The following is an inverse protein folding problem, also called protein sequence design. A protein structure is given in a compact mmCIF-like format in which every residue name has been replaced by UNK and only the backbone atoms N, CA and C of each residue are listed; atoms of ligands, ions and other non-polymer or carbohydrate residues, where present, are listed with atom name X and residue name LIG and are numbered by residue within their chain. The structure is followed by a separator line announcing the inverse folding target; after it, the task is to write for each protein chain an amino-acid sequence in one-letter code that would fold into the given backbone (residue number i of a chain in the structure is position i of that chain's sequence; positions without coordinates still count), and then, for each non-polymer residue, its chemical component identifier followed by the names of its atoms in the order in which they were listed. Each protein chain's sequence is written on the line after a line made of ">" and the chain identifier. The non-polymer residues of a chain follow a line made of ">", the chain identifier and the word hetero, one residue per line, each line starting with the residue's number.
data_IF_619096708572
#
_entry.id   IF_619096708572
#
_cell.length_a   1.000
_cell.length_b   1.000
_cell.length_c   1.000
_cell.angle_alpha   90.00
_cell.angle_beta   90.00
_cell.angle_gamma   90.00
#
_symmetry.space_group_name_H-M   'P 1'
#
loop_
_entity.id
_entity.type
_entity.pdbx_description
1 polymer ?
#
# COMPACT_ATOMS: atom_id res chain seq x y z
N UNK A 1 -27.62 1.51 35.24
CA UNK A 1 -26.78 1.69 33.99
C UNK A 1 -25.76 1.73 34.00
N UNK A 2 -25.13 0.00 32.84
CA UNK A 2 -23.62 -0.09 33.49
C UNK A 2 -23.02 0.61 31.98
N UNK A 3 -22.02 1.73 32.44
CA UNK A 3 -21.70 2.75 31.25
C UNK A 3 -20.15 1.55 30.49
N UNK A 4 -21.08 1.35 28.98
CA UNK A 4 -20.26 0.83 28.14
C UNK A 4 -19.18 1.51 27.87
N UNK A 5 -17.90 0.74 28.71
CA UNK A 5 -16.42 1.47 28.35
C UNK A 5 -15.99 1.66 26.78
N UNK A 6 -15.20 2.83 26.39
CA UNK A 6 -14.96 2.92 24.81
C UNK A 6 -14.00 2.40 25.00
N UNK A 7 -14.15 1.00 24.11
CA UNK A 7 -12.61 0.30 24.30
C UNK A 7 -11.65 1.94 23.18
N UNK A 8 -10.78 1.80 23.69
CA UNK A 8 -9.72 3.08 22.77
C UNK A 8 -9.25 1.93 21.58
N UNK A 9 -9.02 2.53 20.30
CA UNK A 9 -9.17 1.85 19.07
C UNK A 9 -7.62 2.85 18.76
N UNK A 10 -6.39 1.89 18.51
CA UNK A 10 -5.03 2.48 18.49
C UNK A 10 -4.86 2.44 16.76
N UNK A 11 -4.70 3.46 16.34
CA UNK A 11 -4.44 3.47 14.71
C UNK A 11 -2.66 3.70 14.10
N UNK A 12 -2.10 2.74 13.59
CA UNK A 12 -1.22 3.65 12.84
C UNK A 12 -0.92 3.69 11.48
N UNK A 13 -0.50 5.20 10.87
CA UNK A 13 -0.63 4.58 9.82
C UNK A 13 0.74 4.24 8.58
N UNK A 14 0.23 3.43 8.00
CA UNK A 14 1.27 3.23 6.81
C UNK A 14 0.95 4.23 5.68
N UNK A 15 1.95 4.75 5.23
CA UNK A 15 2.75 5.61 4.46
C UNK A 15 3.01 4.57 3.14
N UNK A 16 2.49 4.82 2.16
CA UNK A 16 2.85 4.13 1.02
C UNK A 16 3.19 5.14 -0.47
N UNK A 17 3.93 5.11 -1.17
CA UNK A 17 4.62 5.51 -2.71
C UNK A 17 3.87 4.89 -3.88
N UNK A 18 2.98 5.61 -4.42
CA UNK A 18 2.59 5.01 -5.76
C UNK A 18 2.82 6.44 -7.02
N UNK A 19 3.03 5.76 -7.78
CA UNK A 19 3.77 6.68 -9.38
C UNK A 19 2.67 7.22 -9.82
N UNK A 20 2.63 8.00 -10.94
CA UNK A 20 1.54 9.23 -11.26
C UNK A 20 0.64 8.03 -12.17
N UNK A 21 0.80 7.20 -12.13
CA UNK A 21 0.08 6.00 -13.66
C UNK A 21 -1.18 5.66 -12.23
N UNK A 22 -0.22 4.83 -11.64
CA UNK A 22 -1.03 4.01 -10.34
C UNK A 22 -1.92 4.90 -9.57
N UNK A 23 -1.70 6.17 -9.34
CA UNK A 23 -2.49 7.01 -9.00
C UNK A 23 -3.41 7.79 -9.77
N UNK A 24 -3.36 7.43 -10.91
CA UNK A 24 -4.46 8.08 -12.34
C UNK A 24 -5.62 7.11 -11.98
N UNK A 25 -5.10 5.77 -12.03
CA UNK A 25 -5.71 4.34 -12.02
C UNK A 25 -6.38 3.82 -10.88
N UNK A 26 -6.13 4.95 -9.61
CA UNK A 26 -6.67 4.52 -8.62
C UNK A 26 -7.89 5.74 -8.01
N UNK A 27 -7.58 6.93 -8.71
CA UNK A 27 -9.13 7.66 -8.92
C UNK A 27 -9.98 7.60 -9.65
N UNK A 28 -9.54 6.82 -10.83
CA UNK A 28 -10.68 6.71 -11.85
C UNK A 28 -11.51 5.07 -11.02
N UNK A 29 -10.74 4.10 -10.61
CA UNK A 29 -11.48 3.39 -9.53
C UNK A 29 -12.20 3.62 -8.30
N UNK A 30 -11.60 4.97 -7.81
CA UNK A 30 -12.12 5.53 -7.08
C UNK A 30 -13.67 5.84 -7.26
N UNK A 31 -13.79 6.55 -8.50
CA UNK A 31 -14.86 7.17 -8.55
C UNK A 31 -15.91 6.21 -9.69
N UNK A 32 -15.48 5.26 -10.27
CA UNK A 32 -16.31 4.04 -11.14
C UNK A 32 -17.09 3.53 -10.07
N UNK A 33 -16.09 3.08 -8.86
CA UNK A 33 -17.21 2.33 -7.76
C UNK A 33 -17.60 2.48 -6.14
N UNK A 34 -17.73 4.25 -6.89
CA UNK A 34 -18.21 5.48 -5.75
C UNK A 34 -17.34 4.76 -4.09
N UNK A 35 -15.82 4.84 -3.96
CA UNK A 35 -15.38 4.65 -2.82
C UNK A 35 -15.15 6.29 -2.58
N UNK A 36 -15.49 6.77 -0.74
CA UNK A 36 -15.32 7.81 -0.55
C UNK A 36 -13.94 8.58 -0.88
N UNK A 37 -12.82 7.45 -0.88
CA UNK A 37 -11.69 8.02 -0.69
C UNK A 37 -10.91 6.68 -1.39
N UNK A 38 -9.20 7.11 -1.70
CA UNK A 38 -8.25 6.09 -1.57
C UNK A 38 -7.90 5.14 -0.26
N UNK A 39 -7.97 5.91 0.68
CA UNK A 39 -7.68 5.26 2.14
C UNK A 39 -8.73 4.29 2.51
N UNK A 40 -10.03 4.33 1.65
CA UNK A 40 -10.78 3.11 1.72
C UNK A 40 -10.70 2.02 1.20
N UNK A 41 -10.21 2.29 -0.16
CA UNK A 41 -10.18 1.17 -1.34
C UNK A 41 -8.86 0.73 -0.68
N UNK A 42 -7.39 1.54 0.00
CA UNK A 42 -6.17 0.89 1.09
C UNK A 42 -6.65 -0.25 1.89
N UNK A 43 -7.81 0.30 2.86
CA UNK A 43 -8.33 -0.41 4.29
C UNK A 43 -9.35 -1.89 3.15
N UNK A 44 -9.87 -1.82 2.70
CA UNK A 44 -10.59 -2.73 1.83
C UNK A 44 -9.78 -3.80 1.34
N UNK A 45 -8.61 -3.16 0.62
CA UNK A 45 -7.47 -4.31 -0.27
C UNK A 45 -6.68 -5.19 1.03
N UNK A 46 -6.45 -4.40 2.37
CA UNK A 46 -5.82 -4.31 2.88
C UNK A 46 -6.30 -5.73 3.99
N UNK A 47 -8.04 -5.20 4.64
CA UNK A 47 -8.85 -6.35 4.88
C UNK A 47 -9.04 -7.52 4.28
N UNK A 48 -9.29 -7.90 2.84
CA UNK A 48 -9.47 -8.98 2.19
C UNK A 48 -8.02 -9.64 2.05
N UNK A 49 -6.95 -8.76 2.22
CA UNK A 49 -5.44 -9.50 2.24
C UNK A 49 -5.66 -10.55 3.43
N UNK A 50 -5.62 -9.56 4.51
CA UNK A 50 -5.51 -10.48 5.94
C UNK A 50 -6.71 -11.34 6.10
N UNK A 51 -7.61 -11.47 5.66
CA UNK A 51 -9.11 -12.61 5.79
C UNK A 51 -8.13 -13.99 5.09
N UNK A 52 -7.54 -13.72 3.80
CA UNK A 52 -7.23 -14.64 3.11
C UNK A 52 -5.78 -15.23 3.68
N UNK A 53 -5.10 -14.34 4.27
CA UNK A 53 -3.46 -14.62 4.68
C UNK A 53 -3.19 -15.03 5.75
N UNK A 54 -4.15 -15.11 6.85
CA UNK A 54 -4.14 -14.51 7.99
C UNK A 54 -5.76 -14.59 9.09
N UNK A 55 -6.59 -15.79 8.36
CA UNK A 55 -8.27 -15.94 9.09
C UNK A 55 -7.96 -16.11 10.31
N UNK A 56 -8.83 -14.90 11.07
CA UNK A 56 -9.04 -15.09 12.24
C UNK A 56 -10.38 -15.31 12.56
N UNK A 57 -11.26 -16.14 13.56
CA UNK A 57 -12.61 -16.67 13.96
C UNK A 57 -13.86 -15.43 13.66
N UNK A 58 -13.37 -14.39 14.40
CA UNK A 58 -14.35 -13.19 13.88
C UNK A 58 -14.61 -12.57 12.24
N UNK A 59 -13.77 -12.62 11.34
CA UNK A 59 -13.45 -12.57 9.88
C UNK A 59 -14.84 -12.71 9.12
N UNK A 60 -15.09 -13.90 9.46
CA UNK A 60 -16.62 -14.53 8.74
C UNK A 60 -17.80 -13.75 9.36
N UNK A 61 -18.02 -12.08 10.06
CA UNK A 61 -19.29 -11.89 11.10
C UNK A 61 -19.00 -10.80 10.23
N UNK A 62 -18.53 -10.03 10.15
CA UNK A 62 -18.51 -8.33 9.64
C UNK A 62 -19.28 -7.94 8.18
N UNK A 63 -18.57 -8.37 6.67
CA UNK A 63 -19.31 -8.38 5.38
C UNK A 63 -19.50 -9.59 4.48
N UNK A 64 -20.41 -10.01 4.60
CA UNK A 64 -20.38 -11.11 3.47
C UNK A 64 -19.73 -10.27 1.91
N UNK A 65 -18.79 -10.73 1.55
CA UNK A 65 -17.95 -9.80 0.30
C UNK A 65 -19.05 -10.77 -0.25
N UNK A 66 -20.02 -10.08 -1.63
CA UNK A 66 -20.75 -10.37 -2.76
C UNK A 66 -20.23 -11.12 -3.61
N UNK A 67 -20.48 -12.27 -3.68
CA UNK A 67 -20.30 -13.33 -4.71
C UNK A 67 -19.73 -12.85 -6.05
N UNK A 68 -20.15 -12.21 -6.30
CA UNK A 68 -20.03 -10.61 -7.35
C UNK A 68 -17.90 -10.39 -7.67
N UNK A 69 -17.64 -10.17 -6.47
CA UNK A 69 -16.46 -9.60 -5.96
C UNK A 69 -15.46 -11.07 -5.74
N UNK A 70 -15.94 -12.04 -5.17
CA UNK A 70 -15.15 -13.44 -5.40
C UNK A 70 -15.25 -13.92 -7.03
N UNK A 71 -15.78 -13.81 -7.59
CA UNK A 71 -15.87 -13.92 -9.16
C UNK A 71 -14.86 -13.58 -9.72
N UNK A 72 -14.67 -12.26 -9.68
CA UNK A 72 -13.98 -11.15 -9.85
C UNK A 72 -12.13 -11.23 -9.56
N UNK A 73 -12.18 -12.33 -8.67
CA UNK A 73 -10.67 -12.07 -8.11
C UNK A 73 -10.47 -13.69 -8.02
N UNK A 74 -11.26 -14.52 -8.73
CA UNK A 74 -10.92 -16.49 -9.12
C UNK A 74 -9.59 -16.37 -9.43
N UNK A 75 -9.75 -15.76 -11.12
CA UNK A 75 -8.59 -15.95 -12.18
C UNK A 75 -7.13 -15.24 -11.90
N UNK A 76 -7.06 -14.85 -10.43
CA UNK A 76 -5.58 -14.21 -10.44
C UNK A 76 -5.20 -14.92 -8.99
N UNK A 77 -5.88 -16.18 -9.05
CA UNK A 77 -5.00 -17.14 -8.13
C UNK A 77 -3.72 -17.66 -9.12
N UNK A 78 -3.59 -17.69 -10.03
CA UNK A 78 -2.38 -17.87 -11.33
C UNK A 78 -1.90 -16.41 -11.58
N UNK A 79 -1.73 -15.51 -11.00
CA UNK A 79 -1.58 -14.17 -11.46
C UNK A 79 0.44 -14.20 -11.24
N UNK A 80 0.84 -13.97 -12.26
CA UNK A 80 2.28 -14.63 -12.16
C UNK A 80 3.00 -13.36 -11.36
N UNK A 81 4.04 -13.14 -10.07
CA UNK A 81 4.57 -12.25 -9.60
C UNK A 81 5.07 -10.68 -10.20
N UNK A 82 4.11 -10.36 -11.02
CA UNK A 82 5.16 -9.26 -11.89
C UNK A 82 5.89 -7.57 -10.97
N UNK A 83 5.91 -8.15 -9.87
CA UNK A 83 7.14 -7.20 -8.87
C UNK A 83 7.90 -7.84 -8.55
N UNK A 84 8.82 -7.32 -9.33
CA UNK A 84 10.83 -7.32 -9.07
C UNK A 84 10.43 -6.34 -7.96
N UNK A 85 11.09 -6.23 -6.85
CA UNK A 85 11.43 -5.38 -5.65
C UNK A 85 12.95 -5.29 -6.32
N UNK A 86 13.30 -4.05 -7.02
CA UNK A 86 14.57 -3.67 -7.37
C UNK A 86 14.76 -2.41 -6.22
N UNK A 87 15.69 -2.84 -5.43
CA UNK A 87 16.22 -1.58 -4.47
C UNK A 87 16.93 -0.78 -5.48
N UNK A 88 16.50 0.57 -4.87
CA UNK A 88 17.05 1.68 -5.49
C UNK A 88 18.43 2.04 -5.44
N UNK A 89 19.56 2.05 -5.89
CA UNK A 89 21.01 1.85 -5.37
C UNK A 89 20.94 2.91 -5.28
N UNK A 90 21.88 3.04 -3.88
CA UNK A 90 22.05 4.56 -3.41
C UNK A 90 22.86 5.75 -4.39
N UNK A 91 22.45 6.78 -4.25
CA UNK A 91 23.21 7.76 -4.72
C UNK A 91 24.54 7.42 -4.16
N UNK A 92 25.37 7.52 -5.05
CA UNK A 92 27.09 7.95 -4.39
C UNK A 92 27.13 9.16 -3.66
N UNK A 93 27.62 9.61 -2.71
CA UNK A 93 27.31 11.23 -1.92
C UNK A 93 28.34 12.31 -2.99
N UNK A 94 28.15 12.88 -2.99
CA UNK A 94 28.23 14.15 -3.97
C UNK A 94 29.86 13.89 -3.79
N UNK A 95 30.51 14.08 -3.04
CA UNK A 95 32.34 13.92 -2.93
C UNK A 95 32.43 13.08 -3.95
N UNK A 96 32.08 12.05 -4.00
CA UNK A 96 32.90 10.69 -5.00
C UNK A 96 32.63 11.17 -6.05
N UNK A 97 30.82 11.36 -6.70
CA UNK A 97 30.83 12.51 -8.05
C UNK A 97 31.88 13.02 -8.42
N UNK A 98 32.05 14.28 -7.55
CA UNK A 98 32.69 15.03 -7.72
C UNK A 98 34.49 14.90 -8.04
N UNK A 99 35.18 13.86 -7.00
CA UNK A 99 36.36 13.18 -7.56
C UNK A 99 36.36 12.62 -8.78
N UNK A 100 35.35 11.56 -9.31
CA UNK A 100 35.76 10.95 -9.78
C UNK A 100 35.18 12.37 -11.68
N UNK A 101 34.36 13.21 -11.37
CA UNK A 101 34.67 14.72 -12.40
C UNK A 101 36.07 15.16 -12.10
N UNK A 102 36.53 14.50 -11.31
CA UNK A 102 38.01 15.64 -11.29
C UNK A 102 37.85 17.08 -10.53
N UNK A 103 36.99 17.27 -9.85
CA UNK A 103 36.71 18.59 -8.47
C UNK A 103 37.12 18.15 -7.65
N UNK A 104 38.69 19.00 -7.35
CA UNK A 104 39.38 19.01 -6.28
C UNK A 104 38.72 19.48 -5.84
N UNK A 105 38.14 18.69 -3.96
CA UNK A 105 37.78 19.53 -2.81
C UNK A 105 38.68 21.07 -2.61
N UNK A 106 38.60 21.77 -2.44
CA UNK A 106 39.38 23.35 -1.76
C UNK A 106 39.43 23.03 -0.35
N UNK A 107 40.68 22.04 0.01
CA UNK A 107 40.89 21.96 1.39
C UNK A 107 41.62 22.78 1.60
N UNK A 108 40.77 23.65 2.82
CA UNK A 108 41.47 24.64 3.97
C UNK A 108 40.80 26.07 3.80
N UNK A 109 39.92 26.40 4.47
CA UNK A 109 40.00 27.27 5.48
C UNK A 109 39.45 27.52 6.57
#
# INVERSE_FOLDING_TARGET
>A
MRRRKKKFVYFKKIPVRVDLDQWRRLDKIKTDYHFKSTYEIMQYILGCFLRVADPKPDDDEEEVLPDEIKEMFYDLSEAERHFEYVKPKRKLPQYKVDEMHGQKRLEGF
#
